data_IF_446035065249
#
_entry.id   IF_446035065249
#
_cell.length_a   1.000
_cell.length_b   1.000
_cell.length_c   1.000
_cell.angle_alpha   90.00
_cell.angle_beta   90.00
_cell.angle_gamma   90.00
#
_symmetry.space_group_name_H-M   'P 1'
#
loop_
_entity.id
_entity.type
_entity.pdbx_description
1 polymer ?
#
# COMPACT_ATOMS: atom_id res chain seq x y z
N UNK A 1 -21.03 -6.10 18.84
CA UNK A 1 -21.66 -6.40 17.53
C UNK A 1 -20.78 -5.88 16.54
N UNK A 2 -20.87 -4.68 16.33
CA UNK A 2 -19.66 -3.84 15.24
C UNK A 2 -18.08 -5.08 14.75
N UNK A 3 -17.70 -4.75 16.37
CA UNK A 3 -16.18 -5.55 16.38
C UNK A 3 -16.50 -7.25 15.70
N UNK A 4 -17.53 -8.09 16.55
CA UNK A 4 -17.48 -9.16 16.11
C UNK A 4 -17.68 -9.62 14.46
N UNK A 5 -18.15 -8.24 13.81
CA UNK A 5 -18.98 -8.22 12.27
C UNK A 5 -17.42 -8.14 11.38
N UNK A 6 -16.36 -7.34 11.94
CA UNK A 6 -15.05 -6.88 11.82
C UNK A 6 -13.84 -8.01 12.05
N UNK A 7 -14.20 -8.57 13.18
CA UNK A 7 -13.36 -9.97 13.57
C UNK A 7 -13.47 -10.84 12.31
N UNK A 8 -14.59 -11.00 11.21
CA UNK A 8 -14.48 -12.33 10.76
C UNK A 8 -14.54 -11.73 9.35
N UNK A 9 -13.96 -11.05 8.97
CA UNK A 9 -14.11 -10.17 8.09
C UNK A 9 -12.91 -10.22 6.88
N UNK A 10 -12.58 -10.52 6.26
CA UNK A 10 -11.17 -11.10 5.54
C UNK A 10 -10.60 -10.03 4.69
N UNK A 11 -9.28 -10.13 4.52
CA UNK A 11 -8.60 -9.03 3.81
C UNK A 11 -7.47 -10.13 3.09
N UNK A 12 -7.78 -10.08 1.48
CA UNK A 12 -6.93 -11.04 0.65
C UNK A 12 -6.00 -9.98 0.11
N UNK A 13 -4.26 -10.45 0.30
CA UNK A 13 -3.85 -9.35 -0.13
C UNK A 13 -2.52 -10.56 -1.36
N UNK A 14 -2.83 -9.86 -2.73
CA UNK A 14 -2.39 -10.66 -3.71
C UNK A 14 -1.11 -9.83 -4.01
N UNK A 15 -0.10 -10.58 -3.92
CA UNK A 15 1.48 -10.01 -4.22
C UNK A 15 2.42 -11.04 -4.93
N UNK A 16 2.75 -10.17 -6.06
CA UNK A 16 3.17 -10.40 -6.86
C UNK A 16 4.67 -9.98 -7.35
N UNK A 17 5.84 -10.67 -7.40
CA UNK A 17 7.18 -9.82 -7.66
C UNK A 17 7.66 -10.36 -9.05
N UNK A 18 7.45 -8.97 -10.03
CA UNK A 18 7.45 -8.93 -11.07
C UNK A 18 8.64 -8.44 -11.64
N UNK A 19 9.59 -8.56 -10.96
CA UNK A 19 11.09 -7.65 -11.04
C UNK A 19 12.33 -9.06 -11.02
N UNK A 20 13.60 -8.45 -10.73
CA UNK A 20 14.61 -9.67 -10.75
C UNK A 20 15.73 -8.93 -9.83
N UNK A 21 15.97 -7.48 -9.83
CA UNK A 21 16.81 -6.58 -9.55
C UNK A 21 17.13 -6.72 -8.01
N UNK A 22 16.33 -6.75 -6.98
CA UNK A 22 16.89 -6.52 -5.64
C UNK A 22 15.93 -7.90 -4.97
N UNK A 23 16.37 -9.00 -4.20
CA UNK A 23 15.66 -10.01 -3.53
C UNK A 23 14.75 -9.68 -2.38
N UNK A 24 14.01 -10.16 -2.15
CA UNK A 24 12.83 -10.29 -1.15
C UNK A 24 13.27 -10.57 -0.10
N UNK A 25 13.58 -9.79 0.80
CA UNK A 25 14.09 -10.50 2.33
C UNK A 25 13.01 -11.06 2.96
N UNK A 26 13.20 -12.41 3.53
CA UNK A 26 12.35 -13.29 3.73
C UNK A 26 11.52 -12.47 5.05
N UNK A 27 10.73 -12.72 4.99
CA UNK A 27 9.24 -12.14 5.84
C UNK A 27 8.72 -10.78 5.43
N UNK A 28 9.26 -9.96 4.06
CA UNK A 28 8.83 -8.89 3.71
C UNK A 28 7.07 -8.79 3.21
N UNK A 29 7.01 -10.34 2.50
CA UNK A 29 5.43 -10.46 2.08
C UNK A 29 4.56 -10.31 3.12
N UNK A 30 4.94 -11.28 4.23
CA UNK A 30 4.09 -11.27 5.56
C UNK A 30 3.84 -9.77 6.17
N UNK A 31 5.01 -8.70 6.19
CA UNK A 31 4.73 -6.97 6.85
C UNK A 31 4.21 -6.82 5.85
N UNK A 32 3.63 -6.71 4.29
CA UNK A 32 3.46 -6.28 3.39
C UNK A 32 1.82 -6.17 3.51
N UNK A 33 1.08 -7.75 4.03
CA UNK A 33 0.07 -8.08 4.13
C UNK A 33 -0.14 -7.57 5.68
N UNK A 34 0.43 -7.62 6.53
CA UNK A 34 -0.16 -7.18 8.20
C UNK A 34 0.25 -5.27 7.66
N UNK A 35 0.69 -4.64 6.90
CA UNK A 35 0.42 -3.04 6.74
C UNK A 35 -0.72 -3.03 6.08
N UNK A 36 -1.14 -3.87 5.03
CA UNK A 36 -2.65 -3.56 4.41
C UNK A 36 -3.99 -3.91 5.61
N UNK A 37 -3.94 -5.01 6.50
CA UNK A 37 -4.52 -5.20 7.29
C UNK A 37 -4.85 -4.37 8.29
N UNK A 38 -3.66 -3.75 9.24
CA UNK A 38 -3.46 -2.59 9.78
C UNK A 38 -4.98 -1.17 8.99
N UNK A 39 -3.90 -1.10 8.00
CA UNK A 39 -4.65 0.43 7.76
C UNK A 39 -6.67 0.12 7.51
N UNK A 40 -6.42 -1.27 7.12
CA UNK A 40 -8.14 -1.49 7.25
C UNK A 40 -9.02 -1.40 8.29
N UNK A 41 -8.31 -1.91 9.34
CA UNK A 41 -8.60 -1.74 10.67
C UNK A 41 -8.53 -0.26 11.34
N UNK A 42 -7.53 0.20 11.07
CA UNK A 42 -7.38 1.88 11.60
C UNK A 42 -8.53 2.87 10.69
N UNK A 43 -8.74 2.54 9.86
CA UNK A 43 -9.71 3.01 8.85
C UNK A 43 -11.42 2.28 9.33
N UNK A 44 -11.58 1.61 9.91
CA UNK A 44 -12.73 0.84 10.10
C UNK A 44 -13.70 0.27 9.12
N UNK A 45 -12.46 0.13 7.85
CA UNK A 45 -13.27 -0.70 7.11
C UNK A 45 -13.94 -2.11 7.26
N UNK A 46 -15.05 -2.11 6.57
CA UNK A 46 -16.07 -2.99 6.72
C UNK A 46 -16.30 -3.86 5.45
N UNK A 47 -16.55 -5.10 5.77
CA UNK A 47 -16.50 -6.03 5.03
C UNK A 47 -15.57 -6.70 4.49
N UNK A 48 -15.23 -7.52 3.35
CA UNK A 48 -14.30 -8.36 2.89
C UNK A 48 -13.68 -7.18 1.92
N UNK A 49 -12.40 -7.42 1.86
CA UNK A 49 -11.46 -6.65 0.78
C UNK A 49 -10.69 -7.17 -0.07
N UNK A 50 -9.94 -6.79 -0.66
CA UNK A 50 -9.11 -7.01 -1.69
C UNK A 50 -8.46 -6.36 -2.29
N UNK A 51 -6.71 -6.44 -2.25
CA UNK A 51 -5.93 -5.36 -3.20
C UNK A 51 -4.36 -6.38 -3.68
N UNK A 52 -4.13 -6.03 -4.51
CA UNK A 52 -3.06 -6.09 -5.53
C UNK A 52 -1.81 -5.19 -5.17
N UNK A 53 -0.74 -6.24 -4.95
CA UNK A 53 0.41 -5.78 -4.48
C UNK A 53 1.39 -6.42 -5.69
N UNK A 54 2.00 -5.34 -6.28
CA UNK A 54 2.81 -5.73 -7.58
C UNK A 54 4.31 -5.43 -6.97
N UNK A 55 5.26 -6.27 -6.77
CA UNK A 55 6.85 -5.24 -6.88
C UNK A 55 7.63 -5.40 -8.13
N UNK A 56 8.36 -4.36 -8.63
CA UNK A 56 8.99 -3.98 -10.00
C UNK A 56 9.57 -3.26 -9.84
N UNK A 57 10.49 -3.13 -10.90
CA UNK A 57 11.83 -2.03 -10.92
C UNK A 57 11.56 -1.12 -11.32
N UNK A 58 12.94 -0.13 -11.32
CA UNK A 58 12.36 1.56 -11.59
C UNK A 58 12.29 1.40 -13.08
N UNK A 59 12.86 0.84 -14.25
CA UNK A 59 12.25 0.88 -15.48
C UNK A 59 11.10 0.77 -15.71
N UNK A 60 10.37 -0.64 -15.28
CA UNK A 60 8.55 -0.73 -15.25
C UNK A 60 7.75 0.01 -14.45
N UNK A 61 8.45 0.68 -13.47
CA UNK A 61 7.79 1.61 -12.62
C UNK A 61 7.54 3.37 -13.32
N UNK A 62 8.77 3.52 -14.25
CA UNK A 62 8.91 4.06 -15.23
C UNK A 62 8.35 4.54 -16.13
N UNK A 63 7.88 3.22 -16.85
CA UNK A 63 6.70 3.01 -17.57
C UNK A 63 5.44 3.17 -17.61
N UNK A 64 5.01 2.68 -16.50
CA UNK A 64 3.68 2.34 -15.96
C UNK A 64 3.27 4.35 -15.76
N UNK A 65 4.06 5.03 -14.90
CA UNK A 65 3.80 6.27 -14.56
C UNK A 65 3.86 7.69 -15.90
N UNK A 66 4.71 6.85 -16.65
CA UNK A 66 4.56 7.62 -18.56
C UNK A 66 3.40 7.20 -19.22
N UNK A 67 2.88 6.32 -19.55
CA UNK A 67 1.44 5.36 -19.57
C UNK A 67 0.72 5.97 -18.63
N UNK A 68 -0.08 5.79 -17.65
CA UNK A 68 -0.67 6.03 -16.89
C UNK A 68 -1.01 7.40 -16.00
N UNK A 69 -0.06 8.05 -15.63
CA UNK A 69 0.24 9.17 -14.88
C UNK A 69 0.71 10.24 -15.94
N UNK A 70 0.83 10.21 -17.09
CA UNK A 70 1.82 11.32 -18.37
C UNK A 70 2.86 11.71 -17.48
N UNK A 71 3.37 11.02 -16.25
CA UNK A 71 4.87 11.45 -16.03
C UNK A 71 5.96 10.12 -16.56
N UNK A 72 6.52 11.34 -17.08
CA UNK A 72 8.14 10.50 -17.63
C UNK A 72 9.32 10.48 -17.04
N UNK A 73 9.16 9.74 -15.63
CA UNK A 73 9.82 10.33 -14.60
C UNK A 73 9.56 8.49 -13.74
N UNK A 74 10.60 7.36 -13.33
CA UNK A 74 10.42 6.78 -12.31
C UNK A 74 10.07 7.05 -11.13
N UNK A 75 9.49 6.61 -9.91
CA UNK A 75 8.92 6.83 -8.75
C UNK A 75 9.05 5.89 -8.05
N UNK A 76 8.80 6.23 -6.80
CA UNK A 76 8.37 4.91 -5.78
C UNK A 76 7.46 3.74 -5.46
N UNK A 77 6.07 4.19 -5.86
CA UNK A 77 4.96 3.52 -5.01
C UNK A 77 4.23 4.42 -6.45
N UNK A 78 2.92 3.84 -6.93
CA UNK A 78 1.99 4.25 -7.91
C UNK A 78 0.96 3.68 -6.96
N UNK A 79 -0.55 4.35 -6.88
CA UNK A 79 -0.95 3.81 -6.56
C UNK A 79 -2.72 3.69 -7.50
N UNK A 80 -3.62 2.74 -7.37
CA UNK A 80 -4.43 2.52 -8.90
C UNK A 80 -5.90 2.34 -8.33
N UNK A 81 -6.48 3.69 -7.49
CA UNK A 81 -7.55 2.75 -6.71
C UNK A 81 -8.80 2.54 -8.11
N UNK A 82 -9.46 1.64 -7.08
CA UNK A 82 -11.08 0.64 -8.22
C UNK A 82 -12.18 1.03 -7.65
N UNK A 83 -11.91 2.31 -6.74
CA UNK A 83 -13.60 2.78 -6.22
C UNK A 83 -13.25 3.87 -6.22
N UNK A 84 -14.18 4.73 -6.08
CA UNK A 84 -14.34 6.20 -5.45
C UNK A 84 -15.08 6.61 -4.71
N UNK A 85 -15.06 6.89 -3.48
CA UNK A 85 -16.29 7.58 -2.35
C UNK A 85 -16.83 6.44 -1.52
N UNK A 86 -16.20 5.38 -1.50
CA UNK A 86 -16.17 4.51 -0.62
C UNK A 86 -17.22 3.10 -1.02
N UNK A 87 -16.97 3.21 -2.68
CA UNK A 87 -17.73 2.39 -3.70
C UNK A 87 -16.76 1.44 -4.03
N UNK A 88 -16.62 0.59 -4.19
CA UNK A 88 -16.11 -0.33 -4.63
C UNK A 88 -16.70 -1.41 -5.29
N UNK A 89 -16.30 -2.00 -6.61
CA UNK A 89 -17.00 -3.60 -7.32
C UNK A 89 -16.57 -4.42 -6.73
N UNK A 90 -17.55 -5.12 -6.23
CA UNK A 90 -17.44 -6.44 -5.44
C UNK A 90 -16.67 -7.87 -6.71
N UNK A 91 -16.05 -8.71 -5.99
CA UNK A 91 -15.72 -9.77 -6.57
C UNK A 91 -16.59 -10.67 -6.79
N UNK A 92 -17.30 -11.26 -7.68
CA UNK A 92 -18.36 -12.09 -7.42
C UNK A 92 -17.95 -13.57 -6.98
N UNK A 93 -17.04 -14.07 -6.83
CA UNK A 93 -16.28 -15.53 -6.74
C UNK A 93 -16.12 -14.91 -4.82
N UNK A 94 -15.22 -14.29 -4.28
CA UNK A 94 -15.11 -13.99 -3.12
C UNK A 94 -16.41 -12.88 -2.54
N UNK A 95 -17.52 -11.86 -2.31
CA UNK A 95 -17.55 -10.93 -2.21
C UNK A 95 -16.21 -10.21 -1.62
N UNK A 96 -15.24 -10.03 -1.94
CA UNK A 96 -14.48 -9.07 -1.61
C UNK A 96 -14.74 -7.76 -2.26
N UNK A 97 -15.15 -6.45 -1.59
CA UNK A 97 -15.12 -5.16 -2.35
C UNK A 97 -12.96 -4.63 -2.85
N UNK A 98 -13.12 -4.57 -3.79
CA UNK A 98 -11.82 -4.48 -5.01
C UNK A 98 -11.18 -2.78 -4.72
N UNK A 99 -10.12 -3.00 -3.87
CA UNK A 99 -9.82 -1.63 -3.66
C UNK A 99 -8.64 -0.62 -4.47
N UNK A 100 -8.20 -1.90 -5.13
CA UNK A 100 -7.50 -1.58 -6.02
C UNK A 100 -6.03 -2.24 -6.46
N UNK A 101 -5.18 -1.47 -6.91
CA UNK A 101 -3.25 -1.92 -7.34
C UNK A 101 -2.35 -0.97 -6.60
N UNK A 102 -1.32 -1.32 -5.92
CA UNK A 102 -0.36 -0.80 -5.31
C UNK A 102 0.76 -0.91 -6.29
N UNK A 103 1.85 -0.76 -6.69
CA UNK A 103 2.98 -1.30 -7.59
C UNK A 103 4.25 -0.14 -7.07
N UNK A 104 4.94 -0.59 -6.56
CA UNK A 104 6.44 -0.59 -5.70
C UNK A 104 7.11 -0.98 -6.56
N UNK A 105 8.62 0.32 -6.65
CA UNK A 105 9.44 -0.33 -7.30
C UNK A 105 10.54 -0.57 -5.83
N UNK A 106 11.13 -2.17 -6.15
CA UNK A 106 11.83 -2.43 -5.12
C UNK A 106 13.26 -1.90 -4.77
N UNK A 107 13.75 -1.51 -6.15
CA UNK A 107 14.89 -0.80 -6.45
C UNK A 107 15.40 0.44 -6.23
N UNK A 108 14.03 1.36 -5.99
CA UNK A 108 13.51 2.70 -5.72
C UNK A 108 13.52 3.34 -3.84
N UNK A 109 12.50 1.40 -3.20
CA UNK A 109 12.91 1.66 -2.55
C UNK A 109 14.24 0.99 -1.34
N UNK A 110 15.22 0.34 -1.99
CA UNK A 110 16.14 0.12 -1.44
C UNK A 110 17.28 1.18 -1.30
N UNK A 111 17.17 2.13 -2.51
CA UNK A 111 18.02 3.25 -2.46
C UNK A 111 17.13 4.35 -1.47
N UNK A 112 16.31 4.54 -1.02
CA UNK A 112 15.83 5.33 -0.19
C UNK A 112 16.09 4.67 1.04
N UNK A 113 15.83 3.53 1.61
CA UNK A 113 16.07 3.04 2.76
C UNK A 113 17.23 2.96 2.73
N UNK A 114 18.45 3.33 1.82
CA UNK A 114 19.65 3.35 2.16
C UNK A 114 19.89 4.82 2.69
N UNK A 115 19.09 5.85 1.90
CA UNK A 115 19.45 7.33 1.86
C UNK A 115 19.20 7.91 3.54
N UNK A 116 17.61 6.82 3.66
CA UNK A 116 17.26 8.04 4.72
C UNK A 116 17.88 6.98 6.33
N UNK A 117 18.76 5.76 5.90
CA UNK A 117 19.16 5.15 7.08
C UNK A 117 18.42 4.08 8.15
N UNK A 118 16.99 3.21 6.92
CA UNK A 118 16.65 2.36 7.72
C UNK A 118 16.54 1.14 6.80
N UNK A 119 15.49 -0.30 7.33
CA UNK A 119 15.49 -1.16 6.36
C UNK A 119 14.57 -1.19 5.47
N UNK A 120 14.55 -2.12 4.19
CA UNK A 120 14.03 -2.27 3.39
C UNK A 120 12.93 -2.31 3.40
N UNK A 121 12.30 -3.30 4.41
CA UNK A 121 11.44 -3.80 5.15
C UNK A 121 10.45 -2.63 5.50
N UNK A 122 11.02 -1.61 6.49
CA UNK A 122 10.29 -0.80 6.64
C UNK A 122 10.02 0.23 5.52
N UNK A 123 11.05 0.95 4.76
CA UNK A 123 10.40 1.94 3.39
C UNK A 123 9.37 0.60 3.15
N UNK A 124 9.57 -0.66 2.63
CA UNK A 124 8.18 -0.91 1.60
C UNK A 124 6.92 -0.92 2.42
N UNK A 125 6.99 -0.88 3.69
CA UNK A 125 5.67 -1.24 3.95
C UNK A 125 5.18 0.33 4.52
N UNK A 126 6.05 1.59 4.51
CA UNK A 126 5.42 2.68 4.26
C UNK A 126 4.86 2.78 3.48
N UNK A 127 5.57 2.50 2.27
CA UNK A 127 4.82 3.02 0.70
C UNK A 127 3.82 2.16 0.35
N UNK A 128 3.57 0.95 1.49
CA UNK A 128 2.49 0.14 1.32
C UNK A 128 1.28 0.92 2.21
N UNK A 129 1.61 1.07 3.66
CA UNK A 129 1.06 2.26 4.27
C UNK A 129 0.25 3.31 3.26
N UNK A 130 1.26 3.97 2.64
CA UNK A 130 0.68 5.23 2.04
C UNK A 130 -0.36 4.72 0.79
N UNK A 131 0.17 4.17 0.30
CA UNK A 131 -0.61 3.71 -0.81
C UNK A 131 -1.86 3.55 -0.52
N UNK A 132 -2.18 2.34 0.39
CA UNK A 132 -3.30 1.94 0.93
C UNK A 132 -4.60 2.94 1.43
N UNK A 133 -4.08 4.55 1.75
CA UNK A 133 -4.44 5.27 2.01
C UNK A 133 -5.15 6.09 1.18
N UNK A 134 -4.46 6.04 -0.12
CA UNK A 134 -4.92 6.38 -1.22
C UNK A 134 -6.04 5.64 -2.16
N UNK A 135 -5.85 4.90 -1.71
CA UNK A 135 -6.69 3.70 -2.43
C UNK A 135 -8.14 3.38 -2.14
N UNK A 136 -7.77 3.91 -0.69
CA UNK A 136 -9.22 4.33 0.23
C UNK A 136 -9.63 5.98 0.32
N UNK A 137 -8.91 6.91 -0.56
CA UNK A 137 -9.64 7.99 -0.60
C UNK A 137 -8.72 9.29 -0.17
N UNK A 138 -7.89 8.91 0.50
CA UNK A 138 -6.82 10.35 0.99
C UNK A 138 -5.70 10.47 0.22
N UNK A 139 -6.06 12.06 0.36
CA UNK A 139 -4.75 12.56 -1.09
C UNK A 139 -3.67 13.51 -0.10
N UNK A 140 -2.93 13.92 -0.63
CA UNK A 140 -1.70 14.81 -0.15
C UNK A 140 -1.68 16.09 -0.64
N UNK A 141 -2.53 16.50 -1.45
CA UNK A 141 -2.47 17.76 -2.24
C UNK A 141 -2.21 19.09 -1.80
N UNK A 142 -3.24 19.14 -0.81
CA UNK A 142 -3.23 20.15 0.02
C UNK A 142 -2.23 19.88 1.73
N UNK A 143 -2.03 21.31 2.44
CA UNK A 143 -1.28 20.87 3.40
C UNK A 143 -2.10 20.61 4.73
N UNK A 144 -3.00 20.70 4.70
CA UNK A 144 -4.00 20.07 6.11
C UNK A 144 -4.34 18.28 5.65
N UNK A 145 -4.72 18.13 4.13
CA UNK A 145 -4.84 16.87 3.62
C UNK A 145 -3.30 15.99 3.97
N UNK A 146 -2.18 16.55 3.70
CA UNK A 146 -0.85 15.97 3.87
C UNK A 146 -0.34 15.33 5.47
N UNK A 147 -0.88 16.81 6.26
CA UNK A 147 -0.76 16.21 7.70
C UNK A 147 -1.48 15.30 8.49
N UNK A 148 -2.61 15.36 7.70
CA UNK A 148 -3.93 14.01 8.07
C UNK A 148 -2.94 13.13 8.07
N UNK A 149 -2.82 12.59 6.37
CA UNK A 149 -2.06 11.52 5.76
C UNK A 149 -1.13 11.50 6.83
N UNK A 150 -0.13 12.14 6.97
CA UNK A 150 1.07 11.72 7.63
C UNK A 150 0.78 10.91 8.62
N UNK A 151 -0.26 11.60 9.71
CA UNK A 151 -0.40 11.22 11.43
C UNK A 151 -0.92 10.07 10.77
N UNK A 152 -1.50 9.70 9.60
CA UNK A 152 -2.63 8.18 9.96
C UNK A 152 -1.16 7.09 9.62
N UNK A 153 -0.31 7.43 8.59
CA UNK A 153 1.02 6.84 8.10
C UNK A 153 1.73 6.32 9.36
N UNK A 154 1.60 7.47 10.29
CA UNK A 154 2.99 7.11 11.39
C UNK A 154 1.93 5.98 12.66
N UNK A 155 0.44 6.36 12.56
CA UNK A 155 -0.19 5.26 13.41
C UNK A 155 0.15 3.92 12.87
N UNK A 156 -0.36 3.95 11.57
CA UNK A 156 -0.40 2.21 11.42
C UNK A 156 1.15 1.62 11.45
N UNK A 157 2.09 2.53 10.75
CA UNK A 157 3.53 1.99 10.86
C UNK A 157 3.69 1.87 12.79
N UNK A 158 3.57 2.68 13.84
CA UNK A 158 3.52 2.46 15.03
C UNK A 158 3.10 1.05 15.50
N UNK A 159 1.27 1.08 15.05
CA UNK A 159 0.76 -0.68 15.12
C UNK A 159 1.72 -1.66 14.85
N UNK A 160 2.39 -1.50 13.74
CA UNK A 160 2.93 -2.89 13.00
C UNK A 160 4.48 -2.93 13.76
N UNK A 161 5.02 -2.18 14.62
CA UNK A 161 6.12 -1.83 14.85
C UNK A 161 7.18 -1.36 14.35
N UNK A 162 6.85 -0.48 13.03
CA UNK A 162 8.45 0.24 12.29
C UNK A 162 7.97 1.47 12.61
N UNK A 163 8.17 1.64 13.84
CA UNK A 163 8.24 3.16 14.06
C UNK A 163 9.65 3.74 13.44
N UNK A 164 9.62 5.56 13.39
CA UNK A 164 10.87 6.01 13.23
C UNK A 164 11.67 6.00 14.64
N UNK A 165 12.70 5.53 14.75
CA UNK A 165 13.61 5.34 16.06
C UNK A 165 15.01 6.59 15.92
#
# INVERSE_FOLDING_TARGET
MMMMAMANDKVRVIITDGQKKVRIPTGLRMLVRRACIAVLREEKFEGNAEVCVTFVDNEEIHRLNKEFREKDSATDVLSFPLGENGIYDVNPDTGAKQLGDVVISLERAEEQAAEFGHSLQREVCYLTVHSMLHLLGYDHMEPDEKAVMRKKEESVMSLIGLTRS
#
